data_IF_285560941905
#
_entry.id   IF_285560941905
#
_cell.length_a   1.000
_cell.length_b   1.000
_cell.length_c   1.000
_cell.angle_alpha   90.00
_cell.angle_beta   90.00
_cell.angle_gamma   90.00
#
_symmetry.space_group_name_H-M   'P 1'
#
loop_
_entity.id
_entity.type
_entity.pdbx_description
1 polymer ?
#
# COMPACT_ATOMS: atom_id res chain seq x y z
N UNK A 1 -17.53 1.12 8.53
CA UNK A 1 -18.59 1.23 10.17
C UNK A 1 -20.01 1.05 9.55
N UNK A 2 -21.08 0.31 10.28
CA UNK A 2 -21.83 -0.24 10.37
C UNK A 2 -22.56 0.85 11.44
N UNK A 3 -22.26 1.27 12.08
CA UNK A 3 -23.25 2.25 13.35
C UNK A 3 -22.97 3.75 12.90
N UNK A 4 -23.03 5.07 12.97
CA UNK A 4 -23.11 6.50 12.92
C UNK A 4 -21.94 6.77 14.00
N UNK A 5 -21.40 7.85 13.85
CA UNK A 5 -20.30 8.33 15.34
C UNK A 5 -21.16 8.05 16.72
N UNK A 6 -20.23 8.25 17.46
CA UNK A 6 -21.07 8.08 19.21
C UNK A 6 -21.53 9.74 19.42
N UNK A 7 -22.59 10.30 19.75
CA UNK A 7 -23.13 11.06 20.31
C UNK A 7 -22.92 11.55 21.29
N UNK A 8 -22.06 11.38 22.71
CA UNK A 8 -21.97 11.66 23.40
C UNK A 8 -20.15 10.76 24.06
N UNK A 9 -19.89 11.08 25.54
CA UNK A 9 -19.07 10.41 26.04
C UNK A 9 -19.41 9.39 26.89
N UNK A 10 -20.61 8.99 26.62
CA UNK A 10 -21.19 8.07 27.90
C UNK A 10 -20.37 6.47 27.39
N UNK A 11 -20.56 5.73 28.10
CA UNK A 11 -19.36 3.86 27.68
C UNK A 11 -20.16 3.65 27.03
N UNK A 12 -19.70 3.13 25.68
CA UNK A 12 -20.33 1.92 24.91
C UNK A 12 -20.01 0.71 25.21
N UNK A 13 -21.33 -0.26 25.47
CA UNK A 13 -21.31 -1.63 25.55
C UNK A 13 -20.21 -2.42 24.62
N UNK A 14 -19.37 -3.41 25.00
CA UNK A 14 -18.52 -4.30 24.34
C UNK A 14 -19.55 -4.71 22.69
N UNK A 15 -21.10 -5.03 23.11
CA UNK A 15 -21.92 -5.58 21.95
C UNK A 15 -21.91 -4.39 20.93
N UNK A 16 -22.37 -2.83 21.60
CA UNK A 16 -22.38 -1.78 20.50
C UNK A 16 -21.20 -1.60 19.78
N UNK A 17 -20.31 -2.06 20.51
CA UNK A 17 -18.96 -1.73 19.89
C UNK A 17 -18.65 -2.91 18.23
N UNK A 18 -18.75 -4.13 18.54
CA UNK A 18 -18.66 -5.15 17.64
C UNK A 18 -20.08 -4.63 16.98
N UNK A 19 -21.14 -4.16 17.01
CA UNK A 19 -21.98 -4.29 16.10
C UNK A 19 -21.83 -2.95 14.80
N UNK A 20 -20.51 -1.89 15.27
CA UNK A 20 -19.95 -0.65 14.61
C UNK A 20 -19.14 -1.33 13.54
N UNK A 21 -18.29 -2.15 13.75
CA UNK A 21 -17.35 -2.66 12.93
C UNK A 21 -17.53 -3.48 12.06
N UNK A 22 -16.87 -3.35 10.85
CA UNK A 22 -17.66 -4.43 9.47
C UNK A 22 -17.97 -5.87 10.09
N UNK A 23 -18.61 -6.48 9.38
CA UNK A 23 -19.27 -7.62 8.89
C UNK A 23 -17.89 -8.43 8.61
N UNK A 24 -18.05 -9.98 8.94
CA UNK A 24 -17.17 -10.92 8.27
C UNK A 24 -16.86 -11.02 7.09
N UNK A 25 -17.85 -10.89 6.33
CA UNK A 25 -17.57 -11.09 5.00
C UNK A 25 -16.91 -9.80 4.38
N UNK A 26 -16.96 -8.69 4.82
CA UNK A 26 -16.27 -7.31 4.45
C UNK A 26 -15.29 -7.20 4.84
N UNK A 27 -14.90 -7.70 6.63
CA UNK A 27 -13.14 -7.85 6.75
C UNK A 27 -12.54 -8.95 5.99
N UNK A 28 -13.15 -10.19 5.91
CA UNK A 28 -12.56 -10.91 4.58
C UNK A 28 -12.08 -10.34 3.51
N UNK A 29 -13.23 -9.98 2.93
CA UNK A 29 -12.39 -9.01 1.48
C UNK A 29 -11.80 -8.34 1.73
N UNK A 30 -11.64 -6.90 2.68
CA UNK A 30 -10.71 -5.95 2.83
C UNK A 30 -9.83 -6.96 2.55
N UNK A 31 -8.69 -7.82 3.69
CA UNK A 31 -7.80 -8.46 3.87
C UNK A 31 -7.22 -9.19 2.64
N UNK A 32 -8.21 -10.05 1.67
CA UNK A 32 -7.66 -10.56 0.56
C UNK A 32 -7.45 -9.74 -0.48
N UNK A 33 -8.04 -8.13 -0.98
CA UNK A 33 -7.71 -7.01 -1.70
C UNK A 33 -6.39 -6.61 -1.21
N UNK A 34 -5.82 -6.56 0.16
CA UNK A 34 -4.75 -5.74 0.61
C UNK A 34 -3.48 -6.88 0.30
N UNK A 35 -4.34 -8.21 0.59
CA UNK A 35 -3.16 -8.97 0.61
C UNK A 35 -2.78 -9.47 -1.16
N UNK A 36 -3.92 -9.07 -1.88
CA UNK A 36 -3.54 -9.37 -3.53
C UNK A 36 -2.49 -7.87 -3.69
N UNK A 37 -2.92 -6.67 -3.60
CA UNK A 37 -2.82 -5.68 -3.66
C UNK A 37 -0.75 -5.48 -3.30
N UNK A 38 -0.32 -6.11 -1.91
CA UNK A 38 0.74 -5.70 -1.49
C UNK A 38 1.51 -6.63 -2.08
N UNK A 39 1.29 -7.48 -2.57
CA UNK A 39 2.17 -8.09 -3.85
C UNK A 39 2.89 -7.67 -4.45
N UNK A 40 4.11 -7.51 -4.95
CA UNK A 40 5.07 -7.03 -6.21
C UNK A 40 4.54 -8.25 -7.10
N UNK A 41 4.10 -7.59 -8.40
CA UNK A 41 4.38 -8.66 -9.63
C UNK A 41 5.93 -9.06 -9.88
N UNK A 42 5.80 -10.13 -10.40
CA UNK A 42 7.12 -11.02 -10.97
C UNK A 42 8.06 -9.98 -11.87
N UNK A 43 7.30 -8.96 -12.45
CA UNK A 43 7.91 -8.15 -12.97
C UNK A 43 8.15 -6.90 -12.97
N UNK A 44 8.09 -6.79 -10.93
CA UNK A 44 8.39 -5.51 -10.34
C UNK A 44 9.90 -5.03 -10.82
N UNK A 45 10.09 -3.59 -11.03
CA UNK A 45 11.16 -2.92 -11.18
C UNK A 45 12.06 -2.01 -10.08
N UNK A 46 12.78 -2.19 -9.36
CA UNK A 46 13.13 -1.62 -8.16
C UNK A 46 13.37 -0.29 -8.34
N UNK A 47 13.24 0.45 -8.07
CA UNK A 47 13.46 2.03 -8.20
C UNK A 47 15.16 2.37 -8.63
N UNK A 48 15.39 2.73 -9.93
CA UNK A 48 16.86 2.70 -10.51
C UNK A 48 17.17 1.68 -11.17
N UNK A 49 16.43 0.89 -10.98
CA UNK A 49 16.37 -0.44 -12.56
C UNK A 49 15.56 0.20 -13.71
N UNK A 50 16.95 0.65 -14.73
CA UNK A 50 16.42 0.75 -16.45
C UNK A 50 16.62 0.15 -17.27
N UNK A 51 15.63 -1.31 -17.74
CA UNK A 51 16.36 -1.89 -18.41
C UNK A 51 16.10 -1.43 -20.06
N UNK A 52 14.92 -0.11 -20.05
CA UNK A 52 14.64 0.47 -21.13
C UNK A 52 15.90 1.33 -21.36
N UNK A 53 16.56 1.26 -22.51
CA UNK A 53 17.20 2.23 -22.95
C UNK A 53 16.78 3.77 -23.59
N UNK A 54 16.04 4.53 -23.02
CA UNK A 54 15.59 5.66 -23.42
C UNK A 54 17.10 6.85 -23.42
N UNK A 55 17.83 6.71 -22.16
CA UNK A 55 19.17 8.11 -22.77
C UNK A 55 20.40 6.81 -23.34
N UNK A 56 20.95 7.83 -24.49
CA UNK A 56 22.10 7.14 -25.13
C UNK A 56 23.02 8.03 -24.70
N UNK A 57 22.87 9.07 -24.47
CA UNK A 57 23.96 10.33 -24.24
C UNK A 57 24.84 9.41 -22.33
N UNK A 58 25.89 10.31 -22.61
CA UNK A 58 27.21 10.10 -21.60
C UNK A 58 26.84 10.47 -20.13
N UNK A 59 26.59 12.11 -20.15
CA UNK A 59 25.92 12.41 -19.24
C UNK A 59 24.61 11.75 -18.45
N UNK A 60 23.21 11.58 -19.12
CA UNK A 60 22.36 11.34 -18.58
C UNK A 60 22.01 9.76 -17.26
N UNK A 61 23.15 9.05 -18.41
CA UNK A 61 24.25 7.81 -18.32
C UNK A 61 25.10 7.71 -16.62
N UNK A 62 25.51 8.70 -16.60
CA UNK A 62 26.15 9.08 -15.66
C UNK A 62 25.69 9.00 -13.86
N UNK A 63 24.28 9.99 -14.30
CA UNK A 63 23.62 10.46 -13.24
C UNK A 63 23.09 9.26 -12.83
N UNK A 64 22.20 8.60 -13.67
CA UNK A 64 21.65 7.04 -13.68
C UNK A 64 23.16 6.30 -12.51
N UNK A 65 23.80 5.92 -13.07
CA UNK A 65 24.77 5.62 -12.72
C UNK A 65 25.04 6.02 -10.73
N UNK A 66 25.04 6.89 -10.62
CA UNK A 66 25.03 7.61 -9.27
C UNK A 66 23.93 7.53 -8.48
N UNK A 67 22.99 7.87 -9.21
CA UNK A 67 21.66 7.23 -8.51
C UNK A 67 21.44 5.91 -8.22
N UNK A 68 21.67 4.97 -8.55
CA UNK A 68 22.26 4.24 -8.61
C UNK A 68 22.51 3.08 -6.97
N UNK A 69 24.05 4.18 -7.21
CA UNK A 69 25.34 3.97 -6.01
C UNK A 69 24.29 4.37 -4.90
N UNK A 70 23.62 5.67 -5.26
CA UNK A 70 22.98 6.10 -3.79
C UNK A 70 21.88 5.78 -3.22
N UNK A 71 20.87 4.91 -3.99
CA UNK A 71 20.22 3.60 -3.39
C UNK A 71 20.53 2.23 -3.21
N UNK A 72 22.08 2.16 -2.71
CA UNK A 72 22.46 0.75 -2.37
C UNK A 72 23.01 1.23 -0.76
#
# INVERSE_FOLDING_TARGET
MRAPPPQSKAALSERQFLEALPAMNTSATVLAVLWVLRNEPMDMRPLGRYPDRHFTEGAPRARIRRFRRRLR
#
